data_IF_272329934184
#
_entry.id   IF_272329934184
#
_cell.length_a   1.000
_cell.length_b   1.000
_cell.length_c   1.000
_cell.angle_alpha   90.00
_cell.angle_beta   90.00
_cell.angle_gamma   90.00
#
_symmetry.space_group_name_H-M   'P 1'
#
loop_
_entity.id
_entity.type
_entity.pdbx_description
1 polymer ?
#
# COMPACT_ATOMS: atom_id res chain seq x y z
N UNK A 1 0.27 -11.79 -3.14
CA UNK A 1 -0.22 -12.83 -3.57
C UNK A 1 0.08 -12.30 -5.47
N UNK A 2 1.23 -11.29 -5.42
CA UNK A 2 1.20 -11.04 -6.90
C UNK A 2 2.69 -10.99 -7.42
N UNK A 3 3.92 -11.64 -6.52
CA UNK A 3 4.76 -12.30 -6.87
C UNK A 3 5.04 -13.09 -7.87
N UNK A 4 5.39 -12.98 -9.35
CA UNK A 4 6.07 -14.06 -10.17
C UNK A 4 6.32 -14.88 -9.93
N UNK A 5 6.49 -16.26 -10.32
CA UNK A 5 7.43 -17.45 -10.11
C UNK A 5 9.17 -17.16 -10.25
N UNK A 6 9.60 -17.97 -9.31
CA UNK A 6 11.37 -17.29 -9.84
C UNK A 6 11.85 -15.96 -9.00
N UNK A 7 11.10 -15.11 -8.29
CA UNK A 7 11.42 -13.97 -7.94
C UNK A 7 11.96 -14.03 -6.61
N UNK A 8 10.67 -15.23 -5.33
CA UNK A 8 11.16 -15.47 -3.99
C UNK A 8 12.94 -15.89 -4.10
N UNK A 9 13.57 -15.48 -3.41
CA UNK A 9 15.25 -15.57 -2.92
C UNK A 9 15.65 -15.98 -4.07
N UNK A 10 15.74 -14.95 -5.11
CA UNK A 10 16.49 -14.87 -6.11
C UNK A 10 17.09 -13.75 -5.75
N UNK A 11 18.55 -14.15 -6.41
CA UNK A 11 19.84 -13.11 -5.41
C UNK A 11 20.02 -11.75 -6.09
N UNK A 12 19.37 -10.87 -6.21
CA UNK A 12 19.76 -9.40 -7.02
C UNK A 12 21.08 -9.11 -6.78
N UNK A 13 21.62 -9.07 -5.63
CA UNK A 13 22.71 -8.83 -5.46
C UNK A 13 23.88 -9.50 -6.79
N UNK A 14 24.16 -10.64 -6.70
CA UNK A 14 24.62 -11.28 -7.69
C UNK A 14 24.25 -10.97 -9.03
N UNK A 15 23.35 -11.13 -9.74
CA UNK A 15 23.01 -10.60 -10.77
C UNK A 15 23.19 -8.98 -11.00
N UNK A 16 23.11 -8.20 -10.30
CA UNK A 16 23.22 -6.80 -10.52
C UNK A 16 24.44 -6.38 -10.33
N UNK A 17 25.50 -7.36 -10.27
CA UNK A 17 27.10 -7.07 -9.47
C UNK A 17 26.95 -5.80 -8.35
N UNK A 18 26.21 -5.80 -7.39
CA UNK A 18 25.82 -4.44 -6.32
C UNK A 18 25.47 -4.77 -5.11
N UNK A 19 25.34 -3.96 -3.78
CA UNK A 19 25.01 -3.91 -2.98
C UNK A 19 23.42 -3.53 -3.13
N UNK A 20 22.49 -4.98 -3.06
CA UNK A 20 20.72 -4.68 -3.52
C UNK A 20 20.19 -4.44 -2.02
N UNK A 21 19.21 -3.87 -2.05
CA UNK A 21 18.31 -3.66 -1.12
C UNK A 21 16.60 -3.91 -1.62
N UNK A 22 15.55 -4.63 -1.01
CA UNK A 22 13.85 -5.09 -1.58
C UNK A 22 13.35 -4.63 -0.70
N UNK A 23 12.55 -4.06 -1.09
CA UNK A 23 11.40 -3.33 -0.15
C UNK A 23 10.19 -3.55 -0.91
N UNK A 24 9.04 -3.77 -0.23
CA UNK A 24 7.88 -3.54 -0.55
C UNK A 24 7.64 -2.41 -1.24
N UNK A 25 6.99 -1.92 -2.59
CA UNK A 25 6.74 -0.29 -3.02
C UNK A 25 5.95 0.05 -2.71
N UNK A 26 4.69 0.24 -1.88
CA UNK A 26 4.40 0.95 -1.18
C UNK A 26 4.92 1.83 -0.12
N UNK A 27 5.95 0.83 0.51
CA UNK A 27 6.96 0.91 1.58
C UNK A 27 8.11 2.39 0.99
N UNK A 28 8.53 2.00 -0.09
CA UNK A 28 9.22 2.95 -0.98
C UNK A 28 8.93 4.38 -1.41
N UNK A 29 7.20 3.97 -1.76
CA UNK A 29 6.85 5.44 -1.99
C UNK A 29 6.84 6.29 -0.41
N UNK A 30 6.41 5.54 0.49
CA UNK A 30 5.89 6.14 1.82
C UNK A 30 7.47 6.75 2.92
N UNK A 31 8.60 5.77 2.15
CA UNK A 31 10.18 6.19 2.40
C UNK A 31 10.41 7.68 1.53
N UNK A 32 9.70 7.75 0.19
CA UNK A 32 10.34 9.06 -0.29
C UNK A 32 9.63 10.39 -0.20
N UNK A 33 8.54 10.03 0.34
CA UNK A 33 7.11 11.00 0.70
C UNK A 33 6.84 11.55 2.43
N UNK A 34 7.90 10.55 3.14
CA UNK A 34 8.40 10.94 4.42
C UNK A 34 9.24 11.91 4.90
N UNK A 35 9.02 13.60 5.55
CA UNK A 35 9.52 14.47 5.27
C UNK A 35 9.79 14.66 6.88
N UNK A 36 9.54 13.32 7.95
CA UNK A 36 9.64 13.71 9.53
C UNK A 36 8.89 14.49 10.45
N UNK A 37 9.07 14.41 11.42
CA UNK A 37 8.18 15.29 12.31
C UNK A 37 6.81 14.47 13.01
N UNK A 38 6.72 13.70 12.58
CA UNK A 38 5.56 12.71 13.06
C UNK A 38 5.53 11.13 12.72
N UNK A 39 3.93 10.36 12.90
CA UNK A 39 3.96 9.56 11.86
C UNK A 39 2.92 9.73 10.73
N UNK A 40 3.16 9.05 10.05
CA UNK A 40 2.70 9.32 8.28
C UNK A 40 2.17 7.59 7.94
N UNK A 41 0.67 7.44 7.75
CA UNK A 41 0.25 6.38 7.09
C UNK A 41 0.23 6.43 5.64
N UNK A 42 0.65 5.82 5.05
CA UNK A 42 1.13 6.05 3.30
C UNK A 42 -0.11 4.89 2.60
N UNK A 43 -1.11 5.20 1.53
CA UNK A 43 -2.02 4.92 1.11
C UNK A 43 -1.50 4.72 -0.65
N UNK A 44 -1.02 3.96 -1.11
CA UNK A 44 -1.13 3.37 -2.19
C UNK A 44 -2.70 3.34 -3.13
N UNK A 45 -3.46 4.12 -3.82
CA UNK A 45 -4.73 3.60 -4.50
C UNK A 45 -3.93 3.51 -6.11
N UNK A 46 -4.22 2.09 -6.18
CA UNK A 46 -4.05 1.71 -7.68
C UNK A 46 -4.86 0.07 -7.75
N UNK A 47 -4.25 -0.68 -9.01
CA UNK A 47 -4.91 -2.22 -8.86
C UNK A 47 -5.14 -2.88 -7.39
N UNK A 48 -4.54 -2.23 -6.63
CA UNK A 48 -4.89 -2.53 -5.16
C UNK A 48 -4.89 -1.59 -4.44
N UNK A 49 -4.88 -1.92 -3.24
CA UNK A 49 -4.71 -1.41 -2.03
C UNK A 49 -3.02 -1.35 -1.30
N UNK A 50 -1.91 -0.75 -1.53
CA UNK A 50 -0.51 -0.38 -0.65
C UNK A 50 -0.79 -0.12 0.43
N UNK A 51 -0.01 -0.03 1.22
CA UNK A 51 -0.30 0.60 2.68
C UNK A 51 1.36 0.33 3.59
N UNK A 52 1.78 1.50 3.94
CA UNK A 52 2.82 1.78 4.61
C UNK A 52 2.52 2.72 6.07
N UNK A 53 3.14 2.34 7.32
CA UNK A 53 3.66 3.38 8.29
C UNK A 53 4.66 3.80 8.11
N UNK A 54 5.34 5.07 8.36
CA UNK A 54 6.46 5.48 8.62
C UNK A 54 6.63 6.58 9.70
N UNK A 55 7.56 6.11 11.16
CA UNK A 55 8.24 7.48 11.74
C UNK A 55 9.20 7.58 12.59
N UNK A 56 10.07 8.27 12.44
CA UNK A 56 11.31 8.50 13.37
C UNK A 56 12.09 8.17 11.83
N UNK A 57 13.18 6.77 12.17
CA UNK A 57 13.64 6.36 11.13
C UNK A 57 13.16 4.97 10.73
N UNK A 58 11.84 4.20 11.53
CA UNK A 58 11.14 3.17 11.24
C UNK A 58 9.93 3.34 10.01
N UNK A 59 10.16 2.28 9.30
CA UNK A 59 9.39 2.23 8.27
C UNK A 59 8.60 0.49 7.92
N UNK A 60 7.58 0.69 8.42
CA UNK A 60 6.74 -0.16 8.49
C UNK A 60 5.61 -0.70 7.09
N UNK A 61 6.00 -1.74 6.17
CA UNK A 61 5.06 -2.25 5.23
C UNK A 61 4.04 -3.07 6.01
N UNK A 62 2.45 -2.44 5.24
CA UNK A 62 1.54 -2.72 5.82
C UNK A 62 0.74 -3.85 4.82
N UNK A 63 -0.02 -4.43 4.80
CA UNK A 63 -0.98 -5.47 3.47
C UNK A 63 -2.64 -4.83 4.50
N UNK A 64 -3.10 -3.40 4.58
CA UNK A 64 -4.47 -3.32 4.97
C UNK A 64 -4.98 -3.66 3.55
N UNK A 65 -4.85 -3.87 2.41
CA UNK A 65 -5.69 -4.33 1.24
C UNK A 65 -6.58 -5.31 1.50
N UNK A 66 -6.30 -6.48 2.55
CA UNK A 66 -6.58 -7.81 2.96
C UNK A 66 -7.63 -7.33 3.90
N UNK A 67 -7.84 -6.49 4.63
CA UNK A 67 -8.44 -6.22 6.00
C UNK A 67 -9.65 -6.08 5.42
N UNK A 68 -10.63 -6.52 6.51
CA UNK A 68 -12.59 -6.68 6.26
C UNK A 68 -12.99 -5.60 6.17
N UNK A 69 -13.53 -5.38 4.89
CA UNK A 69 -14.32 -4.28 4.72
C UNK A 69 -16.15 -4.29 4.94
N UNK A 70 -17.20 -3.34 4.83
CA UNK A 70 -18.28 -3.66 4.74
C UNK A 70 -19.06 -4.93 3.87
N UNK A 71 -19.78 -5.80 3.94
CA UNK A 71 -20.20 -7.07 3.06
C UNK A 71 -19.31 -8.23 3.10
N UNK A 72 -18.53 -8.49 3.94
CA UNK A 72 -17.50 -9.97 3.87
C UNK A 72 -16.66 -9.35 2.76
N UNK A 73 -16.58 -8.33 2.31
CA UNK A 73 -15.44 -8.07 1.11
C UNK A 73 -14.13 -7.33 1.56
N UNK A 74 -13.18 -6.84 1.09
CA UNK A 74 -12.17 -6.18 1.59
C UNK A 74 -11.91 -5.41 0.92
N UNK A 75 -11.13 -4.35 1.73
CA UNK A 75 -10.42 -2.66 1.69
C UNK A 75 -10.30 -2.13 0.04
N UNK A 76 -9.52 -3.48 -0.24
CA UNK A 76 -8.73 -3.22 -1.65
C UNK A 76 -9.83 -2.82 -2.78
N UNK A 77 -10.91 -3.77 -2.79
CA UNK A 77 -12.22 -4.15 -3.36
C UNK A 77 -13.24 -2.84 -3.84
N UNK A 78 -12.94 -1.67 -2.63
CA UNK A 78 -13.52 -0.54 -2.83
C UNK A 78 -12.55 0.44 -2.71
N UNK A 79 -11.13 0.38 -2.38
CA UNK A 79 -10.36 1.59 -2.41
C UNK A 79 -9.42 1.41 -3.46
N UNK A 80 -9.43 -0.07 -4.71
CA UNK A 80 -9.01 -0.13 -6.00
C UNK A 80 -9.11 0.77 -6.87
N UNK A 81 -8.68 -0.04 -8.45
CA UNK A 81 -9.80 0.24 -9.07
C UNK A 81 -10.92 -0.33 -9.63
N UNK A 82 -10.86 -1.70 -9.15
CA UNK A 82 -12.93 -2.36 -9.24
C UNK A 82 -13.66 -1.64 -8.71
N UNK A 83 -12.89 -1.09 -7.24
CA UNK A 83 -14.06 0.12 -6.59
C UNK A 83 -14.38 1.28 -7.12
N UNK A 84 -13.32 1.82 -7.68
CA UNK A 84 -13.70 2.67 -9.05
C UNK A 84 -14.47 2.24 -10.09
N UNK A 85 -14.61 1.30 -10.96
CA UNK A 85 -15.12 1.03 -12.00
C UNK A 85 -16.80 0.55 -11.04
N UNK A 86 -16.66 0.39 -9.81
CA UNK A 86 -18.28 0.19 -9.28
C UNK A 86 -18.67 1.03 -9.52
N UNK A 87 -18.55 1.99 -8.58
CA UNK A 87 -18.77 3.21 -7.96
C UNK A 87 -18.87 4.53 -8.58
N UNK A 88 -17.59 4.50 -9.36
CA UNK A 88 -17.34 5.90 -10.31
C UNK A 88 -16.79 6.90 -9.38
N UNK A 89 -16.31 7.82 -10.03
CA UNK A 89 -15.45 8.49 -9.63
C UNK A 89 -16.16 9.36 -8.31
N UNK A 90 -16.68 9.86 -7.98
CA UNK A 90 -17.64 10.50 -7.52
C UNK A 90 -17.41 10.04 -6.02
N UNK A 91 -17.98 8.36 -6.48
CA UNK A 91 -18.73 7.92 -5.09
C UNK A 91 -16.89 7.24 -4.54
N UNK A 92 -16.32 6.56 -5.69
CA UNK A 92 -15.16 6.18 -4.54
C UNK A 92 -14.64 7.22 -4.12
N UNK A 93 -13.93 8.47 -4.30
CA UNK A 93 -13.22 9.51 -3.88
C UNK A 93 -13.92 10.04 -2.03
N UNK A 94 -15.37 9.31 -1.93
CA UNK A 94 -16.19 9.54 -0.89
C UNK A 94 -15.87 8.21 0.22
N UNK A 95 -15.35 6.93 -0.63
CA UNK A 95 -15.28 6.20 0.01
C UNK A 95 -13.96 5.96 0.45
N UNK A 96 -13.00 6.64 -0.21
CA UNK A 96 -11.46 6.83 0.27
C UNK A 96 -11.67 7.95 1.36
N UNK A 97 -12.38 9.10 1.29
CA UNK A 97 -12.20 9.73 2.35
C UNK A 97 -12.59 9.10 3.39
N UNK A 98 -13.61 8.55 3.60
CA UNK A 98 -14.23 7.53 4.50
C UNK A 98 -13.11 6.67 4.96
N UNK A 99 -13.12 5.85 4.29
CA UNK A 99 -12.13 4.87 4.54
C UNK A 99 -10.92 5.60 5.80
N UNK A 100 -9.80 6.57 5.00
CA UNK A 100 -9.22 7.81 5.99
C UNK A 100 -9.36 7.87 7.25
N UNK A 101 -10.29 8.58 7.11
CA UNK A 101 -10.90 8.78 8.46
C UNK A 101 -11.22 8.01 9.31
N UNK A 102 -11.31 6.70 9.12
CA UNK A 102 -11.34 5.12 10.03
C UNK A 102 -10.35 5.25 10.38
N UNK A 103 -8.65 5.43 9.92
CA UNK A 103 -7.99 5.23 9.92
C UNK A 103 -6.97 5.99 10.74
N UNK A 104 -7.43 7.57 10.87
CA UNK A 104 -7.00 9.12 12.15
C UNK A 104 -7.09 8.59 13.06
N UNK A 105 -7.77 7.60 13.66
CA UNK A 105 -7.99 7.36 15.14
C UNK A 105 -6.68 6.36 15.92
#
# INVERSE_FOLDING_TARGET
>A
KHLGKGWAGFNFGRALGKPVRVINDAAMQALGSYHGGGRMLFLGLGTGLGSALAWKKTLLPLELGDLPYPEGKIIENYLGVPGLELLGEKEWKREVIYAVMQLKR
#
